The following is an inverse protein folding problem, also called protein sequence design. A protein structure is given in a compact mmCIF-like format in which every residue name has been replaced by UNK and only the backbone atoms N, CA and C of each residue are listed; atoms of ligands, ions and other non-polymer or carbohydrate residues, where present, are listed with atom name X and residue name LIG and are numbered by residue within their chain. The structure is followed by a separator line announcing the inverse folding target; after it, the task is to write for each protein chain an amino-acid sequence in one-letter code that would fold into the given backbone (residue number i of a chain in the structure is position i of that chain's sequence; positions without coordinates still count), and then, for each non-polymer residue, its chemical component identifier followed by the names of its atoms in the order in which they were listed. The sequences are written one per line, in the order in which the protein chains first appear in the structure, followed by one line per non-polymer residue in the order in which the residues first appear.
data_IF_028923476208
#
_entry.id   IF_028923476208
#
_cell.length_a   1.000
_cell.length_b   1.000
_cell.length_c   1.000
_cell.angle_alpha   90.00
_cell.angle_beta   90.00
_cell.angle_gamma   90.00
#
_symmetry.space_group_name_H-M   'P 1'
#
loop_
_entity.id
_entity.type
_entity.pdbx_description
1 polymer ?
#
# COMPACT_ATOMS: atom_id res chain seq x y z
N UNK A 1 2.66 13.20 -12.32
CA UNK A 1 2.41 14.28 -13.28
C UNK A 1 2.17 15.49 -13.15
N UNK A 2 2.36 16.68 -13.97
CA UNK A 2 2.32 18.27 -13.38
C UNK A 2 1.28 18.73 -14.32
N UNK A 3 0.63 19.28 -14.14
CA UNK A 3 -0.83 19.91 -15.06
C UNK A 3 -0.76 20.99 -14.61
N UNK A 4 -0.85 22.21 -15.89
CA UNK A 4 -1.65 23.22 -15.82
C UNK A 4 -2.81 23.79 -15.32
N UNK A 5 -3.18 24.68 -15.38
CA UNK A 5 -4.74 25.43 -14.93
C UNK A 5 -5.12 25.21 -15.46
N UNK A 6 -4.98 24.76 -17.15
CA UNK A 6 -6.96 24.30 -17.87
C UNK A 6 -6.28 22.58 -18.10
N UNK A 7 -5.70 22.01 -17.39
CA UNK A 7 -6.05 20.25 -17.25
C UNK A 7 -4.70 19.88 -18.00
N UNK A 8 -3.43 20.38 -18.60
CA UNK A 8 -2.69 20.21 -19.32
C UNK A 8 -1.85 19.25 -19.00
N UNK A 9 -0.95 17.96 -19.76
CA UNK A 9 -0.11 17.25 -18.86
C UNK A 9 1.11 18.28 -19.47
N UNK A 10 1.81 19.52 -18.26
CA UNK A 10 3.15 19.88 -18.67
C UNK A 10 4.27 19.11 -18.12
N UNK A 11 4.43 18.17 -17.84
CA UNK A 11 5.40 17.42 -17.85
C UNK A 11 5.37 15.95 -16.78
N UNK A 12 5.75 15.05 -16.84
CA UNK A 12 5.93 13.25 -16.49
C UNK A 12 6.71 13.04 -16.66
N UNK A 13 7.10 11.83 -15.60
CA UNK A 13 7.75 10.66 -15.42
C UNK A 13 7.18 9.40 -14.60
N UNK A 14 8.21 8.35 -14.65
CA UNK A 14 7.57 7.33 -14.50
C UNK A 14 8.99 6.20 -14.38
N UNK A 15 8.77 5.42 -13.59
CA UNK A 15 9.84 4.33 -13.52
C UNK A 15 9.40 2.89 -12.49
N UNK A 16 9.73 2.33 -12.80
CA UNK A 16 9.05 0.70 -12.71
C UNK A 16 9.80 0.34 -11.21
N UNK A 17 9.28 -0.67 -10.31
CA UNK A 17 9.84 -0.89 -9.14
C UNK A 17 9.72 -2.32 -9.10
N UNK A 18 10.45 -3.16 -8.25
CA UNK A 18 9.94 -4.66 -8.11
C UNK A 18 9.04 -5.30 -7.73
N UNK A 19 9.00 -6.04 -8.44
CA UNK A 19 7.69 -6.85 -8.03
C UNK A 19 8.48 -8.09 -7.21
N UNK A 20 8.42 -8.79 -5.96
CA UNK A 20 8.79 -9.59 -5.06
C UNK A 20 7.41 -10.77 -5.15
N UNK A 21 8.18 -12.07 -5.31
CA UNK A 21 7.51 -13.25 -5.38
C UNK A 21 8.15 -14.65 -4.26
N UNK A 22 7.69 -13.94 -3.49
CA UNK A 22 8.53 -15.21 -2.60
C UNK A 22 8.21 -16.76 -2.00
N UNK A 23 7.00 -16.82 -3.00
CA UNK A 23 6.32 -18.31 -3.56
C UNK A 23 4.98 -18.07 -4.14
N UNK A 24 4.74 -19.04 -4.91
CA UNK A 24 3.40 -18.79 -5.34
C UNK A 24 2.09 -18.26 -5.01
N UNK A 25 1.80 -17.40 -5.47
CA UNK A 25 0.11 -16.63 -5.41
C UNK A 25 0.79 -15.52 -3.93
N UNK A 26 1.81 -15.22 -4.17
CA UNK A 26 2.32 -14.03 -3.09
C UNK A 26 2.73 -13.13 -3.58
N UNK A 27 2.65 -11.72 -3.54
CA UNK A 27 2.96 -11.05 -4.53
C UNK A 27 3.33 -9.70 -3.61
N UNK A 28 4.69 -9.28 -3.27
CA UNK A 28 5.21 -7.95 -2.39
C UNK A 28 6.00 -6.81 -2.79
N UNK A 29 5.97 -6.05 -2.27
CA UNK A 29 6.52 -4.94 -3.07
C UNK A 29 7.60 -4.03 -1.71
N UNK A 30 8.83 -3.97 -1.92
CA UNK A 30 9.55 -3.02 -0.78
C UNK A 30 9.00 -1.66 -0.52
N UNK A 31 8.40 -1.14 0.83
CA UNK A 31 7.92 0.07 0.94
C UNK A 31 8.41 1.11 0.62
N UNK A 32 10.11 0.48 0.91
CA UNK A 32 11.16 2.06 0.48
C UNK A 32 11.65 2.22 -0.84
N UNK A 33 11.55 1.33 -1.75
CA UNK A 33 11.57 1.09 -3.21
C UNK A 33 10.58 1.88 -3.59
N UNK A 34 9.04 2.06 -2.92
CA UNK A 34 8.13 2.70 -3.12
C UNK A 34 8.37 4.36 -3.12
N UNK A 35 8.73 4.15 -2.35
CA UNK A 35 9.04 5.83 -1.16
C UNK A 35 10.02 6.31 -2.41
N UNK A 36 11.15 6.35 -2.46
CA UNK A 36 12.52 6.07 -3.17
C UNK A 36 12.04 6.35 -4.59
N UNK A 37 11.45 5.33 -4.92
CA UNK A 37 10.88 5.48 -6.68
C UNK A 37 10.15 6.90 -6.80
N UNK A 38 9.23 6.87 -5.92
CA UNK A 38 8.07 8.08 -6.05
C UNK A 38 8.90 9.75 -5.96
N UNK A 39 9.77 9.70 -4.97
CA UNK A 39 10.66 10.76 -4.55
C UNK A 39 11.46 10.71 -6.10
N UNK A 40 12.02 10.05 -6.91
CA UNK A 40 12.95 10.18 -7.88
C UNK A 40 12.02 10.95 -9.45
N UNK A 41 10.36 10.20 -9.06
CA UNK A 41 9.66 10.36 -10.46
C UNK A 41 9.23 11.80 -10.03
N UNK A 42 9.01 12.41 -8.65
CA UNK A 42 8.80 13.82 -8.68
C UNK A 42 10.11 14.74 -9.17
N UNK A 43 11.13 14.41 -8.60
CA UNK A 43 12.24 15.12 -9.01
C UNK A 43 12.42 15.33 -10.48
N UNK A 44 12.34 13.95 -10.76
CA UNK A 44 11.92 13.72 -12.91
C UNK A 44 11.40 15.09 -13.53
N UNK A 45 10.19 14.80 -13.06
CA UNK A 45 9.09 15.37 -13.28
C UNK A 45 9.64 16.91 -13.59
N UNK A 46 9.62 17.56 -12.52
CA UNK A 46 10.22 18.73 -11.69
C UNK A 46 10.97 19.29 -12.55
N UNK A 47 12.07 18.74 -13.10
CA UNK A 47 13.13 19.07 -13.99
C UNK A 47 12.98 18.80 -15.41
N UNK A 48 12.45 17.58 -15.72
CA UNK A 48 11.50 17.83 -17.17
C UNK A 48 10.75 19.19 -17.59
N UNK A 49 9.88 19.41 -16.84
CA UNK A 49 8.93 20.72 -16.70
C UNK A 49 9.65 22.15 -16.44
N UNK A 50 11.19 21.82 -15.82
CA UNK A 50 11.76 23.09 -15.57
C UNK A 50 10.64 24.22 -14.35
N UNK A 51 10.18 23.38 -13.78
CA UNK A 51 8.97 24.04 -12.56
C UNK A 51 9.92 24.27 -11.30
N UNK A 52 10.30 25.02 -10.67
CA UNK A 52 10.89 25.22 -9.13
C UNK A 52 9.20 24.54 -8.51
N UNK A 53 9.91 23.53 -7.05
CA UNK A 53 8.79 23.66 -6.20
C UNK A 53 7.60 24.49 -5.47
N UNK A 54 8.20 25.54 -5.21
CA UNK A 54 7.41 27.00 -5.11
C UNK A 54 6.07 27.17 -5.86
N UNK A 55 6.72 26.56 -7.13
CA UNK A 55 5.22 27.30 -8.42
C UNK A 55 3.87 26.02 -8.58
N UNK A 56 4.02 24.57 -7.28
CA UNK A 56 3.34 24.21 -7.46
C UNK A 56 2.36 24.44 -6.01
N UNK A 57 1.13 24.16 -6.72
CA UNK A 57 -0.16 24.83 -5.81
C UNK A 57 -1.00 23.78 -4.63
N UNK A 58 -0.30 22.48 -5.44
CA UNK A 58 -0.97 21.18 -4.49
C UNK A 58 -0.65 20.45 -5.19
N UNK A 59 -1.00 19.36 -4.28
CA UNK A 59 -0.76 17.62 -4.71
C UNK A 59 -1.67 17.02 -4.70
N UNK A 60 -1.93 16.39 -6.07
CA UNK A 60 -2.92 15.27 -6.00
C UNK A 60 -2.13 13.63 -5.67
N UNK A 61 -2.49 12.82 -4.98
CA UNK A 61 -2.13 11.34 -4.62
C UNK A 61 -3.28 10.52 -4.76
N UNK A 62 -2.67 9.40 -5.81
CA UNK A 62 -3.49 8.79 -6.10
C UNK A 62 -2.53 7.25 -6.43
N UNK A 63 -3.18 6.05 -5.69
CA UNK A 63 -2.24 4.79 -5.59
C UNK A 63 -2.72 3.61 -5.74
N UNK A 64 -2.27 2.66 -6.37
CA UNK A 64 -2.94 1.44 -6.10
C UNK A 64 -3.70 0.57 -4.86
N UNK A 65 -4.78 0.47 -4.79
CA UNK A 65 -5.61 0.29 -3.65
C UNK A 65 -5.24 -1.02 -3.06
N UNK A 66 -5.66 -1.27 -1.94
CA UNK A 66 -5.52 -2.62 -1.33
C UNK A 66 -4.63 -2.84 -0.75
N UNK A 67 -3.27 -2.49 -1.31
CA UNK A 67 -1.97 -2.38 -0.83
C UNK A 67 -1.74 -2.32 0.51
N UNK A 68 -1.90 -3.75 1.49
CA UNK A 68 -1.35 -3.39 2.96
C UNK A 68 0.15 -3.02 3.25
N UNK A 69 0.76 -1.94 4.07
CA UNK A 69 1.86 -1.82 4.90
C UNK A 69 1.64 -1.60 6.21
N UNK A 70 2.43 -1.89 6.70
CA UNK A 70 2.47 -1.53 8.24
C UNK A 70 3.94 -1.30 8.92
N UNK A 71 3.86 -0.05 9.79
CA UNK A 71 5.21 0.59 10.12
C UNK A 71 5.56 0.76 11.49
N UNK A 72 6.67 1.06 12.31
CA UNK A 72 7.21 1.54 13.17
C UNK A 72 6.67 3.16 13.23
N UNK A 73 5.88 3.68 14.12
CA UNK A 73 5.61 4.53 14.15
C UNK A 73 6.52 5.85 14.52
N UNK A 74 7.68 5.56 15.49
CA UNK A 74 8.71 6.56 15.89
C UNK A 74 9.66 6.13 14.91
N UNK A 75 10.40 5.44 14.07
CA UNK A 75 11.34 5.31 12.93
C UNK A 75 10.87 5.41 11.61
N UNK A 76 9.74 5.75 11.21
CA UNK A 76 8.78 5.16 9.94
C UNK A 76 9.34 4.49 9.44
N UNK A 77 10.14 2.66 9.96
CA UNK A 77 10.35 1.70 9.53
C UNK A 77 9.60 0.63 8.88
N UNK A 78 9.52 0.21 7.86
CA UNK A 78 8.37 -0.81 7.60
C UNK A 78 8.59 -2.12 8.51
N UNK A 79 7.61 -2.42 8.99
CA UNK A 79 7.93 -3.72 10.47
C UNK A 79 7.90 -5.12 8.72
N UNK A 80 7.56 -5.37 7.79
CA UNK A 80 7.59 -6.08 6.41
C UNK A 80 7.32 -5.29 5.31
N UNK A 81 7.31 -6.22 4.01
CA UNK A 81 7.26 -5.47 2.78
C UNK A 81 5.57 -5.01 2.88
N UNK A 82 5.76 -4.16 1.58
CA UNK A 82 4.14 -4.50 1.51
C UNK A 82 3.38 -5.78 0.90
N UNK A 83 2.54 -6.28 1.66
CA UNK A 83 1.58 -7.12 0.91
C UNK A 83 0.44 -6.38 -0.12
N UNK A 84 1.12 -6.89 -1.76
CA UNK A 84 -0.28 -6.67 -2.57
C UNK A 84 -1.30 -7.14 -2.68
N UNK A 85 -2.23 -5.90 -3.41
CA UNK A 85 -3.85 -6.10 -3.35
C UNK A 85 -3.83 -7.76 -4.77
N UNK A 86 -2.69 -8.30 -5.05
CA UNK A 86 -3.13 -9.86 -6.36
C UNK A 86 -2.59 -10.44 -5.14
N UNK A 87 -1.71 -10.54 -4.00
CA UNK A 87 -1.32 -11.38 -2.91
C UNK A 87 -2.96 -12.62 -2.38
N UNK A 88 -3.08 -13.64 -2.57
CA UNK A 88 -3.36 -14.70 -1.82
C UNK A 88 -3.76 -15.31 -0.75
N UNK A 89 -2.33 -15.17 -0.11
CA UNK A 89 -1.92 -15.58 0.72
C UNK A 89 -2.88 -16.12 2.18
N UNK A 90 -3.53 -15.03 2.03
CA UNK A 90 -4.95 -14.82 3.35
C UNK A 90 -6.00 -15.74 2.78
N UNK A 91 -6.15 -16.99 1.89
CA UNK A 91 -7.27 -17.52 1.40
C UNK A 91 -7.74 -18.11 2.85
N UNK A 92 -6.91 -18.69 3.83
CA UNK A 92 -7.16 -19.32 4.96
C UNK A 92 -8.26 -18.71 6.09
N UNK A 93 -7.31 -17.02 6.09
CA UNK A 93 -8.03 -16.20 6.33
C UNK A 93 -9.31 -16.05 6.25
N UNK A 94 -9.53 -15.68 4.93
CA UNK A 94 -10.89 -15.48 4.43
C UNK A 94 -11.52 -16.63 4.41
N UNK A 95 -11.47 -18.11 4.54
CA UNK A 95 -12.28 -19.13 4.30
C UNK A 95 -12.74 -18.71 6.23
N UNK A 96 -11.65 -18.85 6.89
CA UNK A 96 -11.97 -18.64 8.34
C UNK A 96 -13.13 -17.49 9.11
N UNK A 97 -13.54 -16.77 8.50
CA UNK A 97 -14.24 -15.20 8.13
C UNK A 97 -15.85 -15.70 7.35
N UNK A 98 -16.06 -17.05 6.59
CA UNK A 98 -17.07 -17.37 6.02
C UNK A 98 -17.55 -18.08 7.40
N UNK A 99 -16.63 -19.24 7.62
CA UNK A 99 -17.06 -19.99 8.37
C UNK A 99 -17.19 -20.19 9.60
N UNK A 100 -17.11 -19.16 10.24
CA UNK A 100 -17.72 -17.98 11.02
C UNK A 100 -18.95 -17.31 11.22
N UNK A 101 -19.28 -17.86 10.26
CA UNK A 101 -20.52 -16.73 9.83
C UNK A 101 -20.38 -15.29 9.75
N UNK A 102 -19.13 -14.15 9.68
CA UNK A 102 -19.09 -13.19 9.84
C UNK A 102 -19.01 -12.18 8.45
N UNK A 103 -18.89 -13.12 7.58
CA UNK A 103 -18.86 -12.69 6.02
C UNK A 103 -20.64 -11.45 5.78
N UNK A 104 -21.49 -12.04 6.09
CA UNK A 104 -22.84 -11.33 6.40
C UNK A 104 -22.63 -9.42 6.61
N UNK A 105 -21.98 -9.73 8.24
CA UNK A 105 -21.27 -8.28 8.93
C UNK A 105 -20.45 -7.13 7.82
N UNK A 106 -19.70 -8.05 7.11
CA UNK A 106 -18.76 -7.46 5.97
C UNK A 106 -19.37 -6.78 4.88
N UNK A 107 -19.83 -7.90 4.85
CA UNK A 107 -20.73 -7.34 3.27
C UNK A 107 -21.81 -6.03 4.01
N UNK A 108 -22.57 -6.13 5.28
CA UNK A 108 -23.34 -5.20 5.18
C UNK A 108 -22.77 -3.42 5.65
N UNK A 109 -21.37 -3.58 6.10
CA UNK A 109 -20.95 -2.59 6.33
C UNK A 109 -19.55 -2.01 5.30
N UNK A 110 -19.14 -3.14 4.86
CA UNK A 110 -18.38 -2.47 3.83
C UNK A 110 -18.68 -2.42 2.25
N UNK A 111 -20.25 -3.34 1.65
CA UNK A 111 -20.09 -3.93 0.70
C UNK A 111 -18.93 -4.25 -0.10
N UNK A 112 -18.55 -5.13 0.28
CA UNK A 112 -17.23 -6.28 -0.03
C UNK A 112 -17.44 -7.22 0.53
N UNK A 113 -16.73 -8.46 -0.05
CA UNK A 113 -17.20 -9.72 0.03
C UNK A 113 -15.72 -10.31 0.88
N UNK A 114 -15.56 -12.02 0.84
CA UNK A 114 -14.70 -12.15 1.76
C UNK A 114 -13.46 -12.73 0.95
N UNK A 115 -12.72 -11.79 0.49
CA UNK A 115 -11.98 -12.24 -0.67
C UNK A 115 -10.20 -11.56 -0.17
N UNK A 116 -9.55 -12.42 -1.04
CA UNK A 116 -7.87 -12.05 -0.63
C UNK A 116 -7.05 -11.27 -1.05
N UNK A 117 -7.85 -10.45 -1.85
CA UNK A 117 -7.69 -8.98 -2.75
C UNK A 117 -7.82 -7.59 -1.74
N UNK A 118 -8.74 -7.64 -0.73
CA UNK A 118 -8.73 -6.95 0.56
C UNK A 118 -7.91 -6.59 1.50
N UNK A 119 -7.50 -5.42 2.08
CA UNK A 119 -6.43 -5.09 3.06
C UNK A 119 -6.68 -5.72 4.63
N UNK A 120 -8.05 -5.97 4.71
CA UNK A 120 -8.02 -6.63 5.82
C UNK A 120 -7.45 -7.90 6.50
N UNK A 121 -7.81 -8.85 5.94
CA UNK A 121 -7.11 -10.16 5.75
C UNK A 121 -5.65 -10.01 6.12
N UNK A 122 -5.16 -9.29 4.81
CA UNK A 122 -3.67 -8.90 4.67
C UNK A 122 -2.60 -8.44 6.08
N UNK A 123 -3.67 -7.45 6.50
CA UNK A 123 -3.41 -7.00 7.67
C UNK A 123 -3.33 -7.81 9.20
N UNK A 124 -4.29 -8.75 9.33
CA UNK A 124 -3.71 -9.59 10.29
C UNK A 124 -3.13 -10.61 10.01
N UNK A 125 -2.86 -10.66 8.69
CA UNK A 125 -1.69 -11.85 8.33
C UNK A 125 -0.42 -11.48 8.91
N UNK A 126 -0.18 -9.86 8.70
CA UNK A 126 1.00 -8.93 9.07
C UNK A 126 1.12 -9.21 11.03
N UNK A 127 0.27 -8.95 11.07
CA UNK A 127 -0.19 -9.31 13.07
C UNK A 127 0.17 -10.47 13.27
N UNK A 128 -0.65 -11.13 12.82
CA UNK A 128 -0.32 -12.64 13.14
C UNK A 128 1.48 -12.96 13.09
N UNK A 129 2.09 -13.47 11.70
CA UNK A 129 2.94 -13.69 11.25
C UNK A 129 4.12 -12.80 11.76
N UNK A 130 4.62 -11.55 11.73
CA UNK A 130 5.44 -10.77 11.91
C UNK A 130 5.71 -10.40 13.49
N UNK A 131 6.99 -11.16 13.97
CA UNK A 131 7.51 -11.32 15.38
C UNK A 131 7.14 -10.13 15.69
N UNK A 132 6.08 -10.31 16.78
CA UNK A 132 6.26 -9.09 17.80
C UNK A 132 4.76 -8.06 17.36
N UNK A 133 4.59 -7.89 16.38
CA UNK A 133 3.47 -6.84 15.52
C UNK A 133 2.27 -6.59 16.01
N UNK A 134 1.57 -7.53 16.51
CA UNK A 134 0.45 -7.71 17.59
C UNK A 134 0.68 -6.82 18.72
N UNK A 135 1.50 -7.32 19.65
CA UNK A 135 1.81 -6.45 20.75
C UNK A 135 2.23 -5.54 20.35
N UNK A 136 2.92 -4.69 19.62
CA UNK A 136 3.53 -3.71 18.93
C UNK A 136 2.31 -2.91 18.29
N UNK A 137 1.46 -2.84 18.06
CA UNK A 137 0.09 -2.27 17.69
C UNK A 137 -1.16 -2.17 18.82
N UNK A 138 -1.10 -3.29 19.43
CA UNK A 138 -1.85 -3.09 20.90
C UNK A 138 -1.28 -1.98 21.95
N UNK A 139 -0.09 -1.78 21.92
CA UNK A 139 0.67 -0.56 22.35
C UNK A 139 0.79 1.13 21.46
N UNK A 140 0.19 0.77 20.03
CA UNK A 140 -0.13 1.94 19.28
C UNK A 140 1.42 2.19 18.68
N UNK A 141 2.62 1.24 18.81
CA UNK A 141 3.64 1.96 18.17
C UNK A 141 4.12 1.15 17.17
N UNK A 142 2.77 0.48 16.06
CA UNK A 142 2.78 -0.08 14.66
C UNK A 142 1.77 0.72 14.34
N UNK A 143 1.94 1.30 13.11
CA UNK A 143 0.33 1.88 12.34
C UNK A 143 0.38 1.34 11.05
#
# INVERSE_FOLDING_TARGET
MIFTHDGDVLASAYQEHVQHYPQPGWVEHDPREIWETTQQVIQEALSRGRIQPGAISAIGITNQRETTIVWDRLTGRPVYNAIVWQDTRTREICQKIIDDGVEPVVRERTGLVSATYFSGPKLMWLLDHVPGARTHAERGEVL
#
